data_IF_709922336332
#
_entry.id   IF_709922336332
#
_cell.length_a   1.000
_cell.length_b   1.000
_cell.length_c   1.000
_cell.angle_alpha   90.00
_cell.angle_beta   90.00
_cell.angle_gamma   90.00
#
_symmetry.space_group_name_H-M   'P 1'
#
loop_
_entity.id
_entity.type
_entity.pdbx_description
1 polymer ?
#
# COMPACT_ATOMS: atom_id res chain seq x y z
N UNK A 1 21.48 8.63 -10.52
CA UNK A 1 20.58 7.45 -11.11
C UNK A 1 19.01 7.58 -10.51
N UNK A 2 18.96 7.23 -9.72
CA UNK A 2 17.45 6.45 -9.17
C UNK A 2 17.11 7.70 -8.49
N UNK A 3 18.18 8.65 -7.92
CA UNK A 3 17.06 9.66 -6.98
C UNK A 3 16.93 10.57 -7.69
N UNK A 4 17.49 11.01 -9.05
CA UNK A 4 17.50 11.70 -10.25
C UNK A 4 15.77 11.52 -11.22
N UNK A 5 15.65 10.27 -11.43
CA UNK A 5 14.77 9.55 -11.85
C UNK A 5 13.46 9.75 -10.99
N UNK A 6 13.64 9.67 -9.81
CA UNK A 6 12.80 9.91 -8.90
C UNK A 6 11.92 11.50 -8.57
N UNK A 7 12.92 12.79 -9.17
CA UNK A 7 12.63 13.92 -9.17
C UNK A 7 11.63 14.29 -10.54
N UNK A 8 12.00 13.21 -11.60
CA UNK A 8 10.69 12.62 -13.29
C UNK A 8 9.89 12.39 -12.66
N UNK A 9 9.38 11.78 -11.49
CA UNK A 9 8.40 10.71 -10.89
C UNK A 9 8.62 9.08 -11.69
N UNK A 10 9.86 8.95 -12.37
CA UNK A 10 9.96 7.85 -13.51
C UNK A 10 10.74 6.92 -12.55
N UNK A 11 9.97 6.72 -11.37
CA UNK A 11 10.82 5.62 -10.86
C UNK A 11 10.75 4.71 -11.05
N UNK A 12 11.79 3.76 -10.79
CA UNK A 12 12.25 1.87 -11.04
C UNK A 12 12.57 1.93 -9.62
N UNK A 13 12.59 0.36 -9.32
CA UNK A 13 13.11 -0.40 -8.52
C UNK A 13 14.56 -0.09 -8.49
N UNK A 14 14.83 -0.37 -6.92
CA UNK A 14 16.16 -0.42 -7.31
C UNK A 14 16.80 -1.47 -7.82
N UNK A 15 16.16 -2.98 -7.76
CA UNK A 15 16.10 -3.69 -8.25
C UNK A 15 16.45 -3.93 -9.45
N UNK A 16 15.26 -3.53 -10.26
CA UNK A 16 15.25 -2.97 -11.69
C UNK A 16 16.16 -2.54 -12.14
N UNK A 17 16.77 -1.01 -11.42
CA UNK A 17 18.04 -0.44 -11.65
C UNK A 17 19.44 -1.63 -11.78
N UNK A 18 19.71 -2.57 -10.95
CA UNK A 18 20.93 -3.12 -10.61
C UNK A 18 20.62 -4.40 -11.71
N UNK A 19 19.65 -4.96 -11.83
CA UNK A 19 19.18 -5.87 -13.30
C UNK A 19 19.41 -5.41 -14.46
N UNK A 20 19.44 -3.99 -14.95
CA UNK A 20 19.35 -3.31 -16.52
C UNK A 20 20.75 -3.06 -16.52
N UNK A 21 21.51 -2.83 -15.38
CA UNK A 21 22.75 -2.41 -15.19
C UNK A 21 23.69 -3.42 -15.47
N UNK A 22 23.57 -4.97 -14.86
CA UNK A 22 24.14 -6.20 -14.35
C UNK A 22 24.57 -5.70 -13.32
N UNK A 23 24.64 -5.31 -12.33
CA UNK A 23 24.85 -4.78 -10.93
C UNK A 23 24.56 -6.17 -10.12
N UNK A 24 25.30 -5.56 -9.17
CA UNK A 24 24.43 -6.51 -7.62
C UNK A 24 24.05 -5.91 -6.77
N UNK A 25 22.80 -6.02 -6.99
CA UNK A 25 21.76 -5.27 -6.41
C UNK A 25 21.98 -5.38 -4.44
N UNK A 26 22.40 -6.15 -4.08
CA UNK A 26 22.49 -5.68 -3.05
C UNK A 26 23.86 -4.65 -2.42
N UNK A 27 24.44 -4.69 -3.35
CA UNK A 27 26.06 -3.40 -3.53
C UNK A 27 25.26 -1.79 -3.81
N UNK A 28 24.00 -1.64 -4.78
CA UNK A 28 23.37 -0.78 -5.05
C UNK A 28 22.44 -0.42 -4.49
N UNK A 29 22.00 -1.29 -3.35
CA UNK A 29 20.96 -0.82 -2.08
C UNK A 29 21.90 -0.39 -0.93
N UNK A 30 22.97 -0.89 -0.62
CA UNK A 30 23.78 -0.27 0.15
C UNK A 30 24.44 1.47 -0.39
N UNK A 31 25.04 1.45 -1.03
CA UNK A 31 25.05 2.72 -1.70
C UNK A 31 23.68 3.51 -1.67
N UNK A 32 22.93 3.20 -2.39
CA UNK A 32 21.93 3.92 -2.29
C UNK A 32 21.33 4.42 -0.65
N UNK A 33 21.63 3.91 -0.16
CA UNK A 33 20.99 4.13 1.48
C UNK A 33 22.28 4.75 1.90
N UNK A 34 23.29 5.32 2.05
CA UNK A 34 24.56 5.51 2.12
C UNK A 34 24.03 7.32 1.99
N UNK A 35 23.88 7.34 0.33
CA UNK A 35 23.59 8.48 -0.46
C UNK A 35 22.36 9.24 0.38
N UNK A 36 21.20 8.60 0.42
CA UNK A 36 20.35 8.70 0.78
C UNK A 36 20.35 9.22 2.30
N UNK A 37 20.94 8.78 3.17
CA UNK A 37 21.49 8.91 4.65
C UNK A 37 22.31 10.40 4.75
N UNK A 38 23.33 10.64 3.84
CA UNK A 38 24.36 11.90 3.61
C UNK A 38 23.41 12.92 2.89
N UNK A 39 22.52 12.77 2.15
CA UNK A 39 21.31 13.70 1.24
C UNK A 39 20.63 14.24 2.36
N UNK A 40 20.23 13.21 3.50
CA UNK A 40 19.09 13.96 4.61
C UNK A 40 19.86 14.95 5.08
N UNK A 41 20.91 14.49 5.60
CA UNK A 41 21.91 15.61 6.67
C UNK A 41 22.22 16.80 6.19
N UNK A 42 22.34 16.90 4.62
CA UNK A 42 23.05 18.02 3.68
C UNK A 42 21.41 18.53 3.51
N UNK A 43 20.28 18.56 2.79
CA UNK A 43 19.44 19.09 2.51
C UNK A 43 17.79 18.16 2.87
N UNK A 44 17.39 19.39 4.23
CA UNK A 44 16.28 18.91 4.53
C UNK A 44 15.21 18.88 3.84
N UNK A 45 15.16 19.90 2.92
CA UNK A 45 13.84 20.09 1.52
C UNK A 45 13.57 18.81 0.65
N UNK A 46 14.67 17.47 0.41
CA UNK A 46 14.87 16.83 -0.29
C UNK A 46 13.70 15.80 0.45
N UNK A 47 13.23 15.96 1.26
CA UNK A 47 12.11 14.80 1.81
C UNK A 47 11.94 14.36 0.21
N UNK A 48 12.28 13.08 0.53
CA UNK A 48 12.02 12.05 -0.15
C UNK A 48 10.46 11.78 0.10
N UNK A 49 9.17 12.06 -0.53
CA UNK A 49 8.11 11.85 -0.16
C UNK A 49 7.91 10.21 -1.08
N UNK A 50 7.71 9.27 -0.04
CA UNK A 50 7.20 8.01 -0.48
C UNK A 50 6.05 7.91 -0.70
N UNK A 51 5.41 7.49 -1.89
CA UNK A 51 4.52 6.95 -2.40
C UNK A 51 3.36 6.38 -1.63
N UNK A 52 2.70 6.76 -1.23
CA UNK A 52 1.70 5.81 -0.26
C UNK A 52 0.88 4.52 -1.22
N UNK A 53 -0.11 3.62 -0.27
CA UNK A 53 -0.57 2.81 -1.06
C UNK A 53 -2.09 3.62 -2.03
N UNK A 54 -2.56 4.86 -2.03
CA UNK A 54 -2.99 5.47 -2.80
C UNK A 54 -2.70 6.21 -3.41
N UNK A 55 -1.43 6.51 -3.82
CA UNK A 55 -0.61 7.10 -4.90
C UNK A 55 -0.28 5.55 -5.84
N UNK A 56 -0.23 4.66 -5.58
CA UNK A 56 -0.03 3.57 -6.29
C UNK A 56 -1.62 3.06 -6.82
N UNK A 57 -2.20 2.80 -6.05
CA UNK A 57 -3.83 2.94 -6.36
C UNK A 57 -4.43 3.45 -7.66
N UNK A 58 -3.90 4.73 -7.68
CA UNK A 58 -4.27 5.88 -8.56
C UNK A 58 -3.42 5.86 -9.66
N UNK A 59 -2.45 5.63 -9.73
CA UNK A 59 -1.91 5.20 -10.83
C UNK A 59 -2.12 4.19 -11.43
N UNK A 60 -2.38 3.53 -10.99
CA UNK A 60 -2.56 1.66 -11.91
C UNK A 60 -4.03 1.72 -11.91
N UNK A 61 -5.01 2.31 -11.32
CA UNK A 61 -6.06 1.89 -11.76
C UNK A 61 -6.63 2.79 -13.32
N UNK A 62 -6.20 3.61 -13.30
CA UNK A 62 -5.95 4.65 -14.51
C UNK A 62 -5.85 3.12 -15.33
N UNK A 63 -4.74 2.96 -15.45
CA UNK A 63 -3.92 2.04 -16.37
C UNK A 63 -4.89 0.58 -16.82
N UNK A 64 -5.59 0.12 -15.68
CA UNK A 64 -6.63 -1.18 -15.88
C UNK A 64 -8.18 -0.75 -16.21
N UNK A 65 -8.24 1.20 -16.65
CA UNK A 65 -9.37 1.17 -17.01
C UNK A 65 -10.67 0.69 -15.83
N UNK A 66 -10.29 1.08 -14.53
CA UNK A 66 -11.15 0.28 -13.41
C UNK A 66 -12.02 1.80 -13.37
N UNK A 67 -13.45 1.28 -13.08
CA UNK A 67 -15.00 1.73 -13.02
C UNK A 67 -14.48 3.17 -11.49
N UNK A 68 -14.88 4.33 -11.80
CA UNK A 68 -14.73 5.54 -10.55
C UNK A 68 -14.96 4.37 -9.44
N UNK A 69 -16.59 3.76 -9.41
CA UNK A 69 -16.67 3.28 -7.84
C UNK A 69 -15.84 2.79 -7.28
N UNK A 70 -15.65 1.18 -8.35
CA UNK A 70 -14.69 0.42 -7.51
C UNK A 70 -13.28 0.90 -7.08
N UNK A 71 -12.90 2.31 -8.13
CA UNK A 71 -11.46 2.63 -7.32
C UNK A 71 -11.73 3.80 -5.98
N UNK A 72 -12.96 3.97 -5.67
CA UNK A 72 -13.46 4.45 -4.25
C UNK A 72 -13.85 4.27 -3.55
N UNK A 73 -14.30 2.71 -3.89
CA UNK A 73 -14.08 1.91 -2.80
C UNK A 73 -12.70 1.04 -2.61
N UNK A 74 -11.93 1.19 -3.36
CA UNK A 74 -10.80 0.42 -3.22
C UNK A 74 -9.83 1.31 -1.94
N UNK A 75 -10.17 2.87 -2.50
CA UNK A 75 -9.75 3.84 -1.67
C UNK A 75 -9.70 4.14 -0.28
N UNK A 76 -10.99 4.02 -0.28
CA UNK A 76 -12.01 3.81 1.17
C UNK A 76 -10.95 2.60 1.98
N UNK A 77 -11.04 1.62 1.65
CA UNK A 77 -10.78 0.35 2.25
C UNK A 77 -9.06 0.27 2.47
N UNK A 78 -8.09 1.00 1.83
CA UNK A 78 -7.07 1.58 1.91
C UNK A 78 -6.84 2.40 3.01
N UNK A 79 -7.18 3.40 3.52
CA UNK A 79 -7.80 4.60 4.42
C UNK A 79 -8.20 4.08 5.33
N UNK A 80 -9.30 3.10 5.27
CA UNK A 80 -9.69 2.45 6.80
C UNK A 80 -8.67 1.07 7.17
N UNK A 81 -7.66 0.64 6.25
CA UNK A 81 -6.50 0.26 6.84
C UNK A 81 -5.48 0.65 7.04
N UNK A 82 -5.29 1.81 7.13
CA UNK A 82 -3.97 2.52 7.66
C UNK A 82 -3.26 2.57 8.59
N UNK A 83 -2.13 2.19 8.65
CA UNK A 83 -1.04 1.80 9.89
C UNK A 83 -0.93 0.27 9.91
N UNK A 84 -1.36 -0.48 8.74
CA UNK A 84 -1.45 -2.03 9.13
C UNK A 84 -0.33 -2.56 8.56
N UNK A 85 1.09 -1.74 8.35
CA UNK A 85 2.34 -1.74 7.93
C UNK A 85 2.20 -2.72 6.82
N UNK A 86 3.58 -3.07 6.07
CA UNK A 86 3.60 -3.24 4.53
C UNK A 86 4.06 -2.65 3.01
N UNK A 87 4.12 -3.41 2.53
CA UNK A 87 4.84 -2.71 0.81
C UNK A 87 3.21 -1.83 0.45
N UNK A 88 3.56 -0.70 -0.20
CA UNK A 88 2.61 -0.34 -0.28
C UNK A 88 1.60 -0.31 -1.47
N UNK A 89 2.52 -0.65 -2.60
CA UNK A 89 1.76 -1.60 -3.94
C UNK A 89 1.71 -2.44 -3.50
N UNK A 90 1.71 -3.12 -2.67
CA UNK A 90 1.12 -4.72 -2.16
C UNK A 90 -0.46 -4.60 -1.95
N UNK A 91 -0.04 -3.37 -0.72
CA UNK A 91 -1.75 -3.00 -0.31
C UNK A 91 -2.72 -2.46 -0.79
N UNK A 92 -2.44 -1.65 -2.29
CA UNK A 92 -2.91 -0.92 -3.38
C UNK A 92 -3.45 -2.17 -3.97
N UNK A 93 -2.29 -3.21 -4.48
CA UNK A 93 -3.21 -4.49 -5.45
C UNK A 93 -4.19 -5.06 -4.44
N UNK A 94 -3.79 -5.56 -3.55
CA UNK A 94 -4.73 -6.08 -2.54
C UNK A 94 -6.02 -5.88 -2.24
N UNK A 95 -6.08 -4.45 -2.00
CA UNK A 95 -7.48 -3.30 -1.96
C UNK A 95 -8.14 -3.00 -3.70
N UNK A 96 -7.90 -3.22 -4.07
CA UNK A 96 -7.91 -3.30 -5.55
C UNK A 96 -8.72 -4.62 -5.65
N UNK A 97 -8.02 -5.63 -5.62
CA UNK A 97 -8.29 -7.00 -5.99
C UNK A 97 -9.43 -7.41 -4.80
N UNK A 98 -9.92 -6.96 -3.39
CA UNK A 98 -10.69 -7.27 -2.49
C UNK A 98 -11.93 -6.85 -3.10
N UNK A 99 -12.05 -5.15 -3.77
CA UNK A 99 -13.56 -4.72 -4.46
C UNK A 99 -13.91 -5.27 -5.66
N UNK A 100 -12.76 -5.73 -6.15
CA UNK A 100 -13.31 -6.61 -8.02
C UNK A 100 -13.39 -7.41 -7.74
N UNK A 101 -13.00 -8.34 -7.00
CA UNK A 101 -13.16 -9.76 -7.06
C UNK A 101 -15.14 -10.57 -6.74
N UNK A 102 -15.85 -9.12 -6.28
CA UNK A 102 -17.16 -9.60 -6.21
C UNK A 102 -17.65 -9.03 -7.50
N UNK A 103 -17.55 -8.58 -7.62
CA UNK A 103 -17.95 -7.05 -9.21
C UNK A 103 -17.95 -7.54 -10.16
N UNK A 104 -16.75 -7.53 -10.69
CA UNK A 104 -15.91 -7.88 -12.12
C UNK A 104 -15.06 -9.17 -12.24
N UNK A 105 -14.57 -9.69 -13.72
CA UNK A 105 -13.96 -10.60 -13.92
C UNK A 105 -12.61 -10.51 -13.67
N UNK A 106 -11.88 -9.47 -13.03
CA UNK A 106 -10.56 -8.99 -12.72
C UNK A 106 -10.31 -9.78 -11.76
N UNK A 107 -8.89 -10.66 -12.36
CA UNK A 107 -8.06 -11.42 -11.89
C UNK A 107 -6.76 -10.97 -11.16
N UNK A 108 -6.65 -11.98 -10.42
CA UNK A 108 -5.41 -11.36 -9.75
C UNK A 108 -4.06 -11.41 -9.81
N UNK A 109 -3.72 -12.36 -11.55
CA UNK A 109 -3.22 -12.43 -12.03
C UNK A 109 -2.81 -11.41 -12.82
N UNK A 110 -4.21 -10.51 -13.49
CA UNK A 110 -3.94 -9.25 -14.16
C UNK A 110 -3.43 -8.23 -13.89
N UNK A 111 -4.47 -7.99 -12.05
CA UNK A 111 -3.78 -7.22 -11.14
C UNK A 111 -2.45 -7.23 -10.67
N UNK A 112 -1.74 -8.11 -10.43
CA UNK A 112 -0.45 -8.29 -10.10
C UNK A 112 0.59 -7.67 -11.63
N UNK A 113 0.54 -8.39 -12.66
CA UNK A 113 1.15 -7.56 -13.84
C UNK A 113 1.22 -6.15 -13.79
N UNK A 114 -0.07 -5.52 -13.65
CA UNK A 114 -0.14 -4.36 -14.21
C UNK A 114 0.85 -3.60 -12.74
N UNK A 115 0.81 -3.60 -11.18
CA UNK A 115 1.67 -3.26 -10.10
C UNK A 115 2.68 -3.48 -10.37
N UNK A 116 3.53 -4.54 -11.48
CA UNK A 116 4.69 -5.31 -11.17
C UNK A 116 5.04 -6.13 -10.23
N UNK A 117 4.11 -7.10 -9.45
CA UNK A 117 3.77 -7.60 -8.68
C UNK A 117 3.16 -9.07 -8.20
N UNK A 118 3.72 -10.24 -7.96
CA UNK A 118 2.65 -11.62 -7.93
C UNK A 118 1.57 -11.76 -8.13
N UNK A 119 0.80 -12.55 -8.21
CA UNK A 119 -0.66 -12.58 -8.08
C UNK A 119 -0.63 -13.28 -6.64
N UNK A 120 0.00 -14.26 -5.87
CA UNK A 120 0.53 -14.57 -4.47
C UNK A 120 0.72 -13.37 -3.79
N UNK A 121 1.46 -12.42 -4.03
CA UNK A 121 1.59 -11.02 -3.40
C UNK A 121 -0.15 -10.29 -3.39
N UNK A 122 -0.92 -10.24 -4.29
CA UNK A 122 -1.93 -9.63 -4.69
C UNK A 122 -3.09 -10.82 -3.52
N UNK A 123 -3.15 -11.77 -3.42
CA UNK A 123 -3.98 -12.48 -2.96
C UNK A 123 -3.39 -12.12 -1.41
N UNK A 124 -2.26 -12.64 -0.47
CA UNK A 124 -1.46 -12.64 0.31
C UNK A 124 -1.90 -10.71 1.28
N UNK A 125 -1.82 -10.26 0.41
CA UNK A 125 -2.47 -8.62 0.91
C UNK A 125 -4.20 -8.19 1.37
N UNK A 126 -4.54 -8.88 0.25
CA UNK A 126 -6.20 -9.01 0.28
C UNK A 126 -6.85 -9.62 1.60
N UNK A 127 -5.90 -11.23 1.57
CA UNK A 127 -6.15 -11.69 3.15
C UNK A 127 -6.26 -11.05 4.47
N UNK A 128 -4.95 -10.08 4.17
CA UNK A 128 -4.46 -9.58 5.22
C UNK A 128 -5.43 -7.88 5.51
N UNK A 129 -5.97 -7.28 4.26
CA UNK A 129 -6.96 -5.89 4.43
C UNK A 129 -8.31 -7.15 4.47
N UNK A 130 -8.97 -7.98 4.25
CA UNK A 130 -10.00 -8.82 4.91
C UNK A 130 -9.84 -8.89 6.21
N UNK A 131 -9.10 -9.25 6.79
CA UNK A 131 -9.12 -9.80 8.51
C UNK A 131 -8.84 -8.18 9.40
N UNK A 132 -8.46 -7.53 9.12
CA UNK A 132 -7.94 -6.07 9.34
C UNK A 132 -9.34 -5.59 9.45
N UNK A 133 -10.84 -5.57 7.81
CA UNK A 133 -11.76 -5.26 8.13
C UNK A 133 -12.68 -5.73 8.81
N UNK A 134 -12.38 -7.20 9.18
CA UNK A 134 -13.54 -8.32 10.00
C UNK A 134 -13.40 -7.63 11.62
N UNK A 135 -11.94 -7.21 11.72
CA UNK A 135 -11.79 -6.52 13.36
C UNK A 135 -12.49 -5.57 13.55
N UNK A 136 -12.34 -4.48 12.67
CA UNK A 136 -12.77 -3.36 12.75
C UNK A 136 -14.28 -3.04 13.42
N UNK A 137 -14.88 -3.88 12.70
CA UNK A 137 -16.25 -4.50 12.75
C UNK A 137 -16.70 -5.07 13.83
N UNK A 138 -16.04 -6.19 14.17
CA UNK A 138 -15.91 -6.25 15.54
C UNK A 138 -16.26 -5.17 16.78
N UNK A 139 -15.05 -4.51 16.55
CA UNK A 139 -14.43 -3.61 18.09
C UNK A 139 -16.27 -2.35 17.58
N UNK A 140 -16.56 -1.81 16.38
CA UNK A 140 -17.65 -1.32 16.62
C UNK A 140 -19.35 -1.72 17.17
N UNK A 141 -18.99 -2.97 17.16
CA UNK A 141 -20.43 -3.50 17.41
C UNK A 141 -20.05 -4.47 18.91
N UNK A 142 -18.96 -3.83 20.22
CA UNK A 142 -19.16 -4.40 21.15
C UNK A 142 -20.13 -2.61 22.12
N UNK A 143 -21.31 -3.19 22.65
CA UNK A 143 -22.23 -1.44 22.60
C UNK A 143 -21.24 -1.49 24.33
N UNK A 144 -21.31 -0.34 24.75
CA UNK A 144 -20.68 0.51 25.81
C UNK A 144 -21.55 -0.08 26.74
N UNK A 145 -21.50 -1.38 26.98
CA UNK A 145 -22.28 -2.05 28.42
C UNK A 145 -21.54 -1.93 30.00
N UNK A 146 -20.28 -0.78 29.59
CA UNK A 146 -19.75 -0.64 31.16
C UNK A 146 -19.77 0.91 31.36
N UNK A 147 -20.87 1.49 31.24
CA UNK A 147 -21.16 2.77 32.14
C UNK A 147 -22.52 2.78 33.17
N UNK A 148 -23.24 1.70 32.94
CA UNK A 148 -24.43 1.57 33.98
C UNK A 148 -24.39 0.64 35.13
N UNK A 149 -23.33 0.14 35.49
CA UNK A 149 -23.08 -0.84 37.05
C UNK A 149 -22.57 -0.04 37.50
N UNK A 150 -21.80 1.65 37.45
CA UNK A 150 -21.67 2.53 38.43
C UNK A 150 -22.74 3.18 39.39
N UNK A 151 -23.87 3.51 39.04
CA UNK A 151 -24.72 4.32 39.63
C UNK A 151 -25.55 3.43 40.12
N UNK A 152 -25.58 1.91 40.77
CA UNK A 152 -26.02 1.09 41.33
C UNK A 152 -25.39 1.17 43.33
N UNK A 153 -24.96 1.67 43.45
CA UNK A 153 -23.78 1.58 44.88
C UNK A 153 -23.68 2.80 45.27
N UNK A 154 -24.91 3.65 45.49
CA UNK A 154 -24.84 4.62 45.97
C UNK A 154 -26.23 4.57 47.18
N UNK A 155 -26.67 4.29 47.85
CA UNK A 155 -27.74 4.57 48.94
C UNK A 155 -27.19 4.12 50.27
#
# INVERSE_FOLDING_TARGET
MHLVLKEYDKMRSIKGIAKDLSLDSALVMKHAWILNKTLKTEHEHLKIQRKTAVDYLRENATKMSVNKELFLNAESTLLETKGSGGNPIGLAAGALYHVCKKKTNISKEKIGEVFGISARTVYSNEVKIRKLMANKKRTKSTPVIICQINNALTI
#
